data_IF_231821727903
#
_entry.id   IF_231821727903
#
_cell.length_a   1.000
_cell.length_b   1.000
_cell.length_c   1.000
_cell.angle_alpha   90.00
_cell.angle_beta   90.00
_cell.angle_gamma   90.00
#
_symmetry.space_group_name_H-M   'P 1'
#
loop_
_entity.id
_entity.type
_entity.pdbx_description
1 polymer ?
#
# COMPACT_ATOMS: atom_id res chain seq x y z
N UNK A 1 9.23 -5.38 -0.76
CA UNK A 1 10.21 -4.09 -0.01
C UNK A 1 9.58 -3.30 0.96
N UNK A 2 10.57 -3.14 2.38
CA UNK A 2 10.19 -2.59 3.56
C UNK A 2 10.31 -1.50 3.70
N UNK A 3 9.15 -0.96 3.93
CA UNK A 3 9.09 1.10 4.21
C UNK A 3 8.27 0.62 5.37
N UNK A 4 9.01 2.31 5.86
CA UNK A 4 8.35 2.76 7.05
C UNK A 4 7.27 4.06 6.65
N UNK A 5 6.26 3.36 7.35
CA UNK A 5 4.94 4.16 7.29
C UNK A 5 4.74 4.77 8.23
N UNK A 6 4.26 6.13 8.14
CA UNK A 6 3.89 6.93 9.66
C UNK A 6 2.29 6.71 10.01
N UNK A 7 1.77 6.52 10.82
CA UNK A 7 0.27 6.16 10.97
C UNK A 7 -0.12 6.85 12.05
N UNK A 8 -1.31 7.44 11.97
CA UNK A 8 -2.20 8.69 12.82
C UNK A 8 -1.86 8.97 14.10
N UNK A 9 -1.95 7.50 14.71
CA UNK A 9 -1.44 7.05 16.15
C UNK A 9 0.26 7.75 16.16
N UNK A 10 0.96 8.05 15.50
CA UNK A 10 2.03 8.78 15.56
C UNK A 10 3.03 7.68 15.50
N UNK A 11 2.80 6.29 15.61
CA UNK A 11 4.19 5.75 15.51
C UNK A 11 4.70 4.98 14.07
N UNK A 12 5.77 4.47 13.56
CA UNK A 12 6.22 4.57 12.37
C UNK A 12 6.14 2.93 12.71
N UNK A 13 5.28 2.41 11.61
CA UNK A 13 5.03 1.23 11.33
C UNK A 13 5.80 0.60 9.84
N UNK A 14 6.53 -0.67 10.63
CA UNK A 14 7.14 -1.63 9.06
C UNK A 14 6.03 -2.31 8.28
N UNK A 15 5.90 -1.56 7.12
CA UNK A 15 5.04 -2.50 6.18
C UNK A 15 6.15 -3.07 4.74
N UNK A 16 5.65 -4.35 4.94
CA UNK A 16 6.45 -5.09 3.12
C UNK A 16 5.30 -5.07 2.32
N UNK A 17 5.94 -4.09 1.04
CA UNK A 17 4.85 -3.86 0.11
C UNK A 17 5.67 -4.76 -0.98
N UNK A 18 4.67 -5.05 -2.21
CA UNK A 18 4.58 -5.91 -3.33
C UNK A 18 4.02 -6.08 -4.15
N UNK A 19 4.51 -5.61 -5.22
CA UNK A 19 3.35 -5.66 -6.33
C UNK A 19 2.82 -6.53 -7.06
N UNK A 20 1.90 -7.51 -7.57
CA UNK A 20 1.75 -8.13 -8.17
C UNK A 20 0.74 -7.97 -8.91
N UNK A 21 0.31 -9.13 -10.08
CA UNK A 21 -1.10 -9.06 -10.98
C UNK A 21 -1.98 -9.75 -10.60
N UNK A 22 -3.17 -9.43 -10.08
CA UNK A 22 -4.52 -10.32 -10.49
C UNK A 22 -5.55 -10.23 -11.16
N UNK A 23 -5.54 -11.41 -12.13
CA UNK A 23 -6.05 -11.47 -13.82
C UNK A 23 -5.60 -10.81 -14.51
N UNK A 24 -5.79 -9.43 -14.34
CA UNK A 24 -4.64 -8.38 -15.03
C UNK A 24 -4.53 -7.31 -14.61
N UNK A 25 -5.05 -6.85 -13.13
CA UNK A 25 -5.01 -5.68 -12.39
C UNK A 25 -3.78 -5.87 -12.12
N UNK A 26 -3.07 -4.49 -12.04
CA UNK A 26 -1.76 -4.34 -10.91
C UNK A 26 -2.14 -4.25 -9.43
N UNK A 27 -1.85 -5.02 -9.09
CA UNK A 27 -2.35 -4.90 -7.42
C UNK A 27 -1.27 -5.26 -6.27
N UNK A 28 -1.46 -4.31 -5.34
CA UNK A 28 0.12 -3.99 -4.36
C UNK A 28 -0.70 -5.04 -2.94
N UNK A 29 0.43 -6.41 -2.34
CA UNK A 29 0.26 -6.74 -1.17
C UNK A 29 0.71 -5.85 -0.12
N UNK A 30 0.05 -5.69 0.63
CA UNK A 30 0.96 -4.65 2.32
C UNK A 30 0.68 -5.53 3.44
N UNK A 31 2.03 -6.08 3.81
CA UNK A 31 2.24 -7.39 4.88
C UNK A 31 2.49 -6.50 6.38
N UNK A 32 1.87 -6.06 6.82
CA UNK A 32 2.29 -5.80 8.58
C UNK A 32 3.25 -6.69 9.81
N UNK A 33 3.58 -5.94 10.43
CA UNK A 33 4.53 -6.86 11.39
C UNK A 33 3.61 -7.90 12.04
N UNK A 34 2.37 -7.18 12.02
CA UNK A 34 1.34 -8.36 12.78
C UNK A 34 0.66 -9.41 11.97
N UNK A 35 1.48 -9.58 11.11
CA UNK A 35 0.91 -10.80 10.25
C UNK A 35 -0.32 -10.36 9.60
N UNK A 36 -1.01 -9.36 9.45
CA UNK A 36 -2.18 -8.66 8.47
C UNK A 36 -1.50 -8.27 7.28
N UNK A 37 -2.44 -8.76 6.44
CA UNK A 37 -1.96 -8.71 4.88
C UNK A 37 -3.18 -7.95 4.23
N UNK A 38 -3.06 -6.66 3.68
CA UNK A 38 -3.92 -5.76 2.70
C UNK A 38 -3.56 -6.01 1.69
N UNK A 39 -4.91 -5.99 0.49
CA UNK A 39 -4.37 -5.97 -0.79
C UNK A 39 -5.28 -4.66 -1.36
N UNK A 40 -4.42 -4.03 -1.86
CA UNK A 40 -4.73 -2.50 -2.55
C UNK A 40 -4.39 -2.35 -3.82
N UNK A 41 -5.94 -1.61 -4.69
CA UNK A 41 -5.52 -1.10 -5.91
C UNK A 41 -6.05 -0.40 -6.09
N UNK A 42 -5.56 0.36 -7.83
CA UNK A 42 -5.77 1.85 -7.47
C UNK A 42 -6.78 1.96 -8.70
N UNK A 43 -8.18 2.37 -8.67
CA UNK A 43 -9.00 2.85 -9.12
C UNK A 43 -9.08 4.74 -9.55
N UNK A 44 -9.02 4.55 -10.88
CA UNK A 44 -8.60 6.23 -10.68
C UNK A 44 -7.67 6.69 -10.02
N UNK A 45 -8.02 7.80 -9.46
CA UNK A 45 -7.17 8.70 -8.48
C UNK A 45 -7.26 8.08 -6.87
N UNK A 46 -8.19 6.77 -6.87
CA UNK A 46 -8.50 6.62 -5.33
C UNK A 46 -7.84 5.75 -5.06
N UNK A 47 -7.05 5.01 -4.06
CA UNK A 47 -6.93 3.83 -3.26
C UNK A 47 -7.96 2.98 -2.84
N UNK A 48 -8.01 1.60 -2.99
CA UNK A 48 -9.01 0.80 -2.62
C UNK A 48 -8.49 -0.66 -2.09
N UNK A 49 -9.26 -1.21 -0.71
CA UNK A 49 -8.96 -2.34 -0.04
C UNK A 49 -9.65 -3.27 -0.80
N UNK A 50 -9.00 -4.67 -1.21
CA UNK A 50 -10.33 -5.78 -1.93
C UNK A 50 -10.66 -6.53 -0.49
N UNK A 51 -9.13 -6.83 0.06
CA UNK A 51 -9.95 -7.79 1.09
C UNK A 51 -10.57 -7.04 2.74
N UNK A 52 -11.41 -7.98 3.45
CA UNK A 52 -11.95 -6.96 4.77
C UNK A 52 -11.02 -6.28 4.95
N UNK A 53 -12.42 -4.78 5.32
CA UNK A 53 -11.59 -3.46 5.46
C UNK A 53 -11.91 -3.28 6.92
N UNK A 54 -10.39 -4.07 7.10
CA UNK A 54 -9.62 -3.38 8.48
C UNK A 54 -8.96 -2.46 8.55
N UNK A 55 -8.54 -1.38 7.21
CA UNK A 55 -7.56 -0.42 6.95
C UNK A 55 -8.63 0.43 7.26
N UNK A 56 -8.54 1.75 8.13
CA UNK A 56 -9.35 2.78 7.93
C UNK A 56 -8.74 3.61 7.04
N UNK A 57 -9.32 4.77 6.45
CA UNK A 57 -9.08 5.52 5.18
C UNK A 57 -7.99 6.01 5.25
N UNK A 58 -7.71 6.71 6.47
CA UNK A 58 -6.25 7.65 6.64
C UNK A 58 -4.90 6.83 6.57
N UNK A 59 -5.21 5.69 7.19
CA UNK A 59 -4.48 4.15 6.84
C UNK A 59 -3.88 3.81 5.10
N UNK A 60 -4.68 3.65 4.86
CA UNK A 60 -4.81 3.65 3.20
C UNK A 60 -4.36 4.52 2.63
N UNK A 61 -4.78 6.08 2.98
CA UNK A 61 -4.26 6.92 1.75
C UNK A 61 -2.98 6.79 2.43
N UNK A 62 -2.33 7.00 3.32
CA UNK A 62 -1.00 6.86 3.72
C UNK A 62 -0.27 6.24 3.38
N UNK A 63 -0.57 4.55 3.03
CA UNK A 63 0.15 3.59 2.21
C UNK A 63 -0.06 3.83 1.00
N UNK A 64 -1.31 4.36 0.17
CA UNK A 64 -1.30 4.32 -1.77
C UNK A 64 -0.40 5.64 -1.59
N UNK A 65 -0.45 6.86 -0.54
CA UNK A 65 1.06 7.81 -1.24
C UNK A 65 2.13 7.35 -1.36
N UNK A 66 2.53 5.99 -0.30
CA UNK A 66 3.64 5.56 -0.41
C UNK A 66 3.82 4.98 -1.61
N UNK A 67 2.74 4.13 -2.34
CA UNK A 67 2.88 3.11 -3.51
C UNK A 67 3.05 4.40 -4.52
N UNK A 68 2.82 5.36 -4.69
CA UNK A 68 2.76 5.82 -5.65
C UNK A 68 4.04 6.72 -5.54
N UNK A 69 4.50 6.92 -4.86
CA UNK A 69 6.11 7.94 -4.79
C UNK A 69 6.80 6.34 -5.11
N UNK A 70 6.56 5.02 -4.80
CA UNK A 70 7.41 3.95 -5.46
C UNK A 70 7.43 4.02 -6.71
N UNK A 71 6.08 3.97 -7.09
CA UNK A 71 5.51 4.04 -8.85
C UNK A 71 6.35 5.20 -9.42
N UNK A 72 6.31 6.36 -9.08
CA UNK A 72 7.09 7.69 -9.43
C UNK A 72 8.34 7.14 -9.48
N UNK A 73 9.09 6.92 -8.27
CA UNK A 73 10.80 6.37 -8.13
C UNK A 73 11.15 5.50 -9.34
N UNK A 74 10.46 4.34 -9.66
CA UNK A 74 10.69 3.39 -10.65
C UNK A 74 10.35 4.21 -12.06
N UNK A 75 9.87 4.66 -12.02
CA UNK A 75 9.41 5.18 -13.67
C UNK A 75 10.33 6.30 -14.30
N UNK A 76 10.81 7.01 -12.92
CA UNK A 76 12.37 7.79 -13.24
C UNK A 76 13.31 7.62 -13.52
N UNK A 77 13.64 6.35 -13.22
CA UNK A 77 14.86 5.28 -12.98
C UNK A 77 14.85 4.50 -14.42
N UNK A 78 13.64 4.97 -15.35
CA UNK A 78 14.01 4.29 -16.95
C UNK A 78 14.05 5.99 -17.55
#
# INVERSE_FOLDING_TARGET
MDYKIKLTDGKAHLVNITSAYFKSWQVWHVRFKDGRVAMLFKLGSEWMQRNEDFLEEEVLQVIGSTIDKIIYKRNIAF
#
